data_IF_951545206274
#
_entry.id   IF_951545206274
#
_cell.length_a   1.000
_cell.length_b   1.000
_cell.length_c   1.000
_cell.angle_alpha   90.00
_cell.angle_beta   90.00
_cell.angle_gamma   90.00
#
_symmetry.space_group_name_H-M   'P 1'
#
loop_
_entity.id
_entity.type
_entity.pdbx_description
1 polymer ?
#
# COMPACT_ATOMS: atom_id res chain seq x y z
N UNK A 1 1.03 -1.52 10.85
CA UNK A 1 -0.01 -1.77 9.98
C UNK A 1 0.51 -3.43 9.16
N UNK A 2 -0.61 -3.88 9.00
CA UNK A 2 -0.79 -5.04 8.59
C UNK A 2 -0.31 -5.39 7.25
N UNK A 3 -1.03 -4.59 6.03
CA UNK A 3 -0.70 -4.60 4.68
C UNK A 3 1.31 -4.66 4.41
N UNK A 4 1.41 -3.54 5.28
CA UNK A 4 2.66 -3.68 4.90
C UNK A 4 3.96 -4.63 5.05
N UNK A 5 3.44 -4.99 6.09
CA UNK A 5 4.11 -6.81 6.70
C UNK A 5 3.82 -7.82 5.43
N UNK A 6 2.40 -7.80 5.30
CA UNK A 6 2.36 -8.64 4.11
C UNK A 6 2.61 -8.47 2.81
N UNK A 7 3.08 -7.14 2.45
CA UNK A 7 3.70 -6.96 1.27
C UNK A 7 5.23 -6.82 1.46
N UNK A 8 5.67 -7.79 2.68
CA UNK A 8 7.18 -7.44 2.42
C UNK A 8 7.66 -8.69 3.02
N UNK A 9 7.94 -9.84 2.40
CA UNK A 9 8.14 -10.75 3.08
C UNK A 9 9.88 -11.32 1.83
N UNK A 10 10.41 -12.13 2.35
CA UNK A 10 11.64 -12.75 1.33
C UNK A 10 10.99 -13.40 0.06
N UNK A 11 9.98 -14.20 0.11
CA UNK A 11 8.98 -14.48 -0.83
C UNK A 11 8.74 -13.59 -1.94
N UNK A 12 8.78 -12.40 -1.71
CA UNK A 12 7.98 -11.75 -2.51
C UNK A 12 9.22 -10.37 -2.88
N UNK A 13 10.25 -10.32 -1.75
CA UNK A 13 11.22 -9.82 -2.28
C UNK A 13 12.74 -10.16 -3.34
N UNK A 14 12.19 -11.07 -3.09
CA UNK A 14 13.85 -12.62 -3.96
C UNK A 14 14.63 -12.90 -3.16
N UNK A 15 15.04 -14.36 -3.07
CA UNK A 15 15.72 -15.09 -1.98
C UNK A 15 17.24 -14.70 -2.46
N UNK A 16 17.52 -13.73 -3.90
CA UNK A 16 18.95 -13.40 -4.09
C UNK A 16 18.94 -12.33 -3.26
N UNK A 17 18.24 -11.41 -2.87
CA UNK A 17 18.32 -9.60 -2.70
C UNK A 17 18.56 -10.26 -1.18
N UNK A 18 17.70 -11.14 -0.47
CA UNK A 18 17.58 -10.92 0.79
C UNK A 18 19.19 -12.08 1.38
N UNK A 19 19.82 -12.96 0.34
CA UNK A 19 20.94 -13.38 0.45
C UNK A 19 22.01 -12.49 0.20
N UNK A 20 21.97 -11.36 -0.56
CA UNK A 20 22.77 -10.03 -0.52
C UNK A 20 22.71 -9.10 0.65
N UNK A 21 21.55 -9.46 0.98
CA UNK A 21 21.67 -8.27 2.24
C UNK A 21 22.23 -8.87 3.26
N UNK A 22 21.91 -10.40 3.71
CA UNK A 22 22.28 -10.95 4.96
C UNK A 22 24.02 -11.08 4.55
N UNK A 23 24.39 -11.20 3.36
CA UNK A 23 26.33 -10.77 3.45
C UNK A 23 26.54 -9.74 3.69
N UNK A 24 26.26 -8.89 3.25
CA UNK A 24 26.50 -7.19 3.51
C UNK A 24 26.12 -6.80 5.01
N UNK A 25 24.66 -6.79 5.27
CA UNK A 25 24.62 -6.56 6.74
C UNK A 25 25.02 -7.93 8.31
N UNK A 26 25.43 -9.09 7.46
CA UNK A 26 25.51 -10.36 8.71
C UNK A 26 24.47 -10.32 9.69
N UNK A 27 23.09 -10.20 9.10
CA UNK A 27 21.69 -10.28 9.66
C UNK A 27 21.11 -11.65 9.31
N UNK A 28 21.13 -12.33 10.22
CA UNK A 28 20.52 -14.08 9.85
C UNK A 28 19.32 -14.05 10.22
N UNK A 29 18.16 -13.05 10.86
CA UNK A 29 16.74 -12.88 10.80
C UNK A 29 16.89 -12.52 9.16
N UNK A 30 15.64 -13.08 8.98
CA UNK A 30 14.75 -12.04 7.63
C UNK A 30 13.75 -10.50 8.09
N UNK A 31 13.45 -11.08 9.17
CA UNK A 31 12.12 -9.65 9.54
C UNK A 31 13.06 -8.59 9.45
N UNK A 32 14.37 -8.45 9.93
CA UNK A 32 15.03 -7.14 9.46
C UNK A 32 15.67 -6.74 8.41
N UNK A 33 15.41 -7.80 7.64
CA UNK A 33 16.15 -7.71 6.38
C UNK A 33 14.73 -7.27 5.08
N UNK A 34 13.69 -7.60 5.91
CA UNK A 34 12.17 -7.19 4.40
C UNK A 34 12.15 -6.14 5.17
N UNK A 35 12.22 -5.84 6.42
CA UNK A 35 11.59 -4.28 7.16
C UNK A 35 11.74 -3.07 6.42
N UNK A 36 12.22 -2.65 5.88
CA UNK A 36 12.62 -1.56 4.56
C UNK A 36 11.17 -1.14 3.99
N UNK A 37 11.07 -2.21 3.06
CA UNK A 37 9.92 -2.29 2.25
C UNK A 37 8.75 -2.66 2.66
N UNK A 38 8.27 -3.27 4.26
CA UNK A 38 7.38 -2.87 5.07
C UNK A 38 7.22 -1.57 5.03
N UNK A 39 8.14 -0.49 5.78
CA UNK A 39 8.49 0.60 6.02
C UNK A 39 7.77 1.64 5.03
N UNK A 40 8.66 1.06 3.65
CA UNK A 40 8.12 2.18 2.69
C UNK A 40 6.76 1.81 1.86
N UNK A 41 6.47 0.45 1.54
CA UNK A 41 4.86 0.16 1.71
C UNK A 41 3.95 1.36 2.80
N UNK A 42 4.16 0.85 3.98
CA UNK A 42 3.40 1.68 5.28
C UNK A 42 3.46 3.50 5.16
N UNK A 43 4.86 4.05 4.88
CA UNK A 43 4.61 5.12 4.21
C UNK A 43 3.68 5.78 2.67
N UNK A 44 3.77 4.80 1.72
CA UNK A 44 3.22 4.48 0.61
C UNK A 44 1.29 4.81 0.88
N UNK A 45 1.24 3.85 1.78
CA UNK A 45 -0.35 4.00 1.85
C UNK A 45 -0.82 4.79 3.00
N UNK A 46 -0.12 5.62 3.73
CA UNK A 46 -0.47 7.11 4.62
C UNK A 46 0.14 8.22 3.62
N UNK A 47 0.42 8.00 2.40
CA UNK A 47 0.70 9.51 1.54
C UNK A 47 -0.65 10.12 1.63
N UNK A 48 -0.88 11.06 1.30
CA UNK A 48 -2.27 11.39 1.00
C UNK A 48 -2.10 11.94 -0.81
N UNK A 49 -1.21 12.25 -1.42
CA UNK A 49 -1.05 12.42 -2.57
C UNK A 49 -1.24 10.62 -3.12
N UNK A 50 -0.36 9.65 -2.85
CA UNK A 50 -1.08 8.36 -3.41
C UNK A 50 -2.69 8.29 -3.25
N UNK A 51 -2.89 8.19 -1.90
CA UNK A 51 -4.59 7.88 -1.41
C UNK A 51 -5.22 8.49 -2.10
N UNK A 52 -5.18 9.74 -2.07
CA UNK A 52 -6.23 10.80 -3.04
C UNK A 52 -6.41 10.15 -4.36
N UNK A 53 -5.60 9.96 -4.98
CA UNK A 53 -5.81 9.29 -6.56
C UNK A 53 -6.02 8.12 -6.08
N UNK A 54 -5.11 6.94 -5.81
CA UNK A 54 -5.31 5.67 -5.86
C UNK A 54 -6.94 4.93 -5.38
N UNK A 55 -7.19 5.72 -4.57
CA UNK A 55 -8.63 5.55 -4.27
C UNK A 55 -10.00 6.40 -4.65
N UNK A 56 -9.90 7.42 -5.19
CA UNK A 56 -10.93 8.26 -5.99
C UNK A 56 -11.47 7.45 -7.03
N UNK A 57 -12.56 7.27 -7.00
CA UNK A 57 -13.89 6.68 -7.28
C UNK A 57 -14.09 6.80 -8.68
N UNK A 58 -13.53 8.42 -8.95
CA UNK A 58 -13.87 9.04 -10.32
C UNK A 58 -12.79 8.75 -11.53
N UNK A 59 -12.07 8.46 -10.98
CA UNK A 59 -10.31 7.72 -11.59
C UNK A 59 -10.61 6.09 -11.93
N UNK A 60 -10.32 6.06 -13.53
CA UNK A 60 -10.90 4.69 -14.46
C UNK A 60 -9.71 3.94 -13.72
N UNK A 61 -10.87 2.22 -13.03
CA UNK A 61 -9.88 1.15 -12.27
C UNK A 61 -9.02 1.01 -13.11
N UNK A 62 -8.36 1.18 -14.55
CA UNK A 62 -7.37 0.28 -14.97
C UNK A 62 -6.46 1.36 -15.08
N UNK A 63 -6.56 3.11 -14.33
CA UNK A 63 -5.51 3.93 -13.97
C UNK A 63 -5.14 3.88 -13.09
N UNK A 64 -6.22 3.41 -11.77
CA UNK A 64 -5.18 3.49 -10.19
C UNK A 64 -4.63 2.28 -10.73
N UNK A 65 -5.13 1.32 -11.04
CA UNK A 65 -4.00 -0.64 -10.71
C UNK A 65 -2.82 -0.11 -11.14
N UNK A 66 -2.70 0.49 -12.62
CA UNK A 66 -1.32 1.38 -13.21
C UNK A 66 -0.35 1.85 -12.13
N UNK A 67 -1.26 3.22 -11.30
CA UNK A 67 -0.90 3.97 -10.48
C UNK A 67 -0.34 3.07 -9.26
N UNK A 68 -1.06 2.14 -9.06
CA UNK A 68 -0.51 1.27 -7.37
C UNK A 68 0.49 0.22 -8.11
N UNK A 69 0.54 -0.41 -9.34
CA UNK A 69 1.89 -1.10 -9.69
C UNK A 69 3.24 -0.38 -10.03
N UNK A 70 3.04 0.38 -10.46
CA UNK A 70 4.13 1.60 -10.51
C UNK A 70 4.66 1.78 -9.47
N UNK A 71 3.62 2.18 -8.55
CA UNK A 71 4.18 2.57 -7.04
C UNK A 71 4.73 1.75 -6.14
N UNK A 72 4.30 0.55 -6.26
CA UNK A 72 4.43 -0.91 -5.49
C UNK A 72 6.06 -0.89 -6.59
N UNK A 73 6.13 -1.29 -7.39
CA UNK A 73 7.75 -1.75 -8.15
C UNK A 73 8.74 -0.55 -7.83
N UNK A 74 8.63 0.57 -7.49
CA UNK A 74 9.13 1.19 -7.14
C UNK A 74 9.69 1.29 -5.88
N UNK A 75 9.16 0.24 -5.09
CA UNK A 75 9.45 -0.23 -3.72
C UNK A 75 10.33 -1.47 -3.33
N UNK A 76 9.42 -2.56 -3.74
CA UNK A 76 9.76 -3.76 -4.73
C UNK A 76 10.08 -3.86 -5.91
N UNK A 77 11.44 -3.79 -6.61
CA UNK A 77 11.11 -4.16 -7.89
C UNK A 77 11.05 -5.40 -8.48
N UNK A 78 11.00 -5.32 -9.63
CA UNK A 78 10.30 -6.45 -10.54
C UNK A 78 11.61 -7.23 -11.21
N UNK A 79 12.15 -8.50 -10.38
CA UNK A 79 12.84 -9.23 -10.41
C UNK A 79 12.76 -10.57 -10.92
N UNK A 80 13.40 -11.15 -11.15
CA UNK A 80 13.62 -12.83 -11.82
C UNK A 80 12.87 -13.47 -10.19
N UNK A 81 13.23 -13.33 -9.02
CA UNK A 81 12.96 -14.39 -8.30
C UNK A 81 11.79 -13.59 -7.18
N UNK A 82 11.69 -12.23 -7.61
CA UNK A 82 10.54 -11.67 -6.81
C UNK A 82 9.08 -11.96 -7.18
N UNK A 83 8.55 -11.51 -6.16
CA UNK A 83 7.23 -12.02 -6.35
C UNK A 83 6.43 -10.60 -6.22
N UNK A 84 6.99 -9.68 -6.98
CA UNK A 84 6.48 -7.90 -6.50
C UNK A 84 4.68 -8.00 -6.97
N UNK A 85 4.46 -8.59 -7.93
CA UNK A 85 3.12 -8.63 -8.23
C UNK A 85 1.67 -9.39 -7.01
N UNK A 86 2.48 -9.93 -6.15
CA UNK A 86 1.55 -10.41 -4.88
C UNK A 86 1.39 -9.16 -4.07
N UNK A 87 2.70 -7.86 -3.91
CA UNK A 87 2.67 -7.00 -3.12
C UNK A 87 1.54 -6.32 -3.52
N UNK A 88 1.66 -6.13 -5.03
CA UNK A 88 0.16 -4.98 -6.25
C UNK A 88 -0.44 -5.34 -5.61
N UNK A 89 -0.95 -6.98 -6.01
CA UNK A 89 -2.43 -7.19 -5.30
C UNK A 89 -2.99 -7.07 -3.94
N UNK A 90 -2.26 -6.92 -2.97
CA UNK A 90 -2.44 -6.48 -1.84
C UNK A 90 -3.00 -5.20 -1.54
N UNK A 91 -1.90 -4.49 -2.10
CA UNK A 91 -2.41 -2.65 -1.97
C UNK A 91 -3.39 -2.34 -3.15
N UNK A 92 -3.34 -3.14 -4.22
CA UNK A 92 -4.68 -3.13 -5.23
C UNK A 92 -6.51 -3.28 -4.60
N UNK A 93 -6.39 -4.80 -3.50
CA UNK A 93 -7.36 -5.43 -3.02
C UNK A 93 -7.76 -4.15 -2.24
N UNK A 94 -6.82 -3.37 -0.74
CA UNK A 94 -6.90 -2.27 -0.26
C UNK A 94 -7.29 -1.30 -1.17
N UNK A 95 -6.54 -0.48 -2.26
CA UNK A 95 -7.41 0.84 -3.00
C UNK A 95 -8.64 0.68 -3.01
N UNK A 96 -9.10 -0.82 -3.63
CA UNK A 96 -10.44 -1.12 -3.76
C UNK A 96 -11.13 -1.16 -2.81
N UNK A 97 -11.10 -1.36 -2.11
CA UNK A 97 -11.91 -1.70 -0.63
C UNK A 97 -11.99 -0.32 -0.56
N UNK A 98 -11.15 0.67 -0.17
CA UNK A 98 -11.33 2.14 0.12
C UNK A 98 -12.12 3.13 -1.33
N UNK A 99 -11.99 2.70 -2.45
CA UNK A 99 -12.58 3.72 -3.28
C UNK A 99 -13.95 3.44 -2.92
N UNK A 100 -14.59 2.24 -2.56
CA UNK A 100 -15.89 2.12 -2.35
C UNK A 100 -16.03 2.62 -1.02
N UNK A 101 -16.09 2.48 0.23
CA UNK A 101 -15.94 3.55 0.98
C UNK A 101 -15.46 5.07 0.49
N UNK A 102 -15.39 5.45 -0.34
CA UNK A 102 -15.06 6.81 -0.88
C UNK A 102 -16.55 7.31 -1.93
N UNK A 103 -16.71 6.35 -2.35
CA UNK A 103 -18.33 6.44 -3.06
C UNK A 103 -19.29 6.64 -1.80
N UNK A 104 -19.43 5.21 -1.23
CA UNK A 104 -20.37 5.30 -0.49
C UNK A 104 -20.95 6.52 0.62
N UNK A 105 -19.32 7.41 0.72
CA UNK A 105 -19.41 8.65 1.19
C UNK A 105 -20.13 9.27 0.79
N UNK A 106 -19.38 10.08 -0.33
CA UNK A 106 -20.37 10.66 -1.45
C UNK A 106 -21.91 10.80 -1.51
N UNK A 107 -22.28 9.28 -1.74
CA UNK A 107 -23.52 8.74 -2.28
C UNK A 107 -24.25 9.19 -1.53
N UNK A 108 -23.84 8.86 0.14
CA UNK A 108 -24.98 8.93 1.57
C UNK A 108 -25.08 10.32 2.57
N UNK A 109 -23.43 10.67 1.83
CA UNK A 109 -22.80 12.21 2.87
C UNK A 109 -22.44 11.51 4.20
N UNK A 110 -22.10 10.50 4.56
CA UNK A 110 -21.55 9.87 5.48
C UNK A 110 -19.94 9.87 5.86
N UNK A 111 -19.50 10.08 6.77
CA UNK A 111 -18.30 10.48 7.11
C UNK A 111 -17.16 9.58 6.19
N UNK A 112 -16.07 9.83 5.67
CA UNK A 112 -14.61 9.03 4.89
C UNK A 112 -14.48 8.95 5.59
N UNK A 113 -14.83 7.24 6.57
CA UNK A 113 -13.66 6.66 7.23
C UNK A 113 -13.68 5.35 6.63
N UNK A 114 -13.07 4.23 7.23
CA UNK A 114 -12.38 3.11 6.91
C UNK A 114 -12.23 2.59 8.25
N UNK A 115 -12.50 1.31 8.78
CA UNK A 115 -12.21 0.87 9.96
C UNK A 115 -11.55 -0.06 10.30
N UNK A 116 -10.58 -0.78 9.23
CA UNK A 116 -9.97 -2.00 8.68
C UNK A 116 -8.76 -1.28 8.45
N UNK A 117 -8.20 -0.25 8.12
CA UNK A 117 -7.29 -0.25 7.65
C UNK A 117 -6.64 1.40 8.76
N UNK A 118 -8.01 2.43 8.79
CA UNK A 118 -7.63 3.58 9.75
C UNK A 118 -6.88 4.16 8.69
N UNK A 119 -6.59 4.27 7.53
CA UNK A 119 -5.85 5.50 6.37
C UNK A 119 -6.51 6.25 5.52
N UNK A 120 -8.10 6.35 5.47
CA UNK A 120 -9.13 7.47 4.85
C UNK A 120 -8.47 8.60 5.78
N UNK A 121 -8.87 8.35 6.83
CA UNK A 121 -8.26 9.56 7.98
C UNK A 121 -6.40 10.58 7.47
N UNK A 122 -6.01 10.30 6.34
CA UNK A 122 -4.98 11.18 5.66
C UNK A 122 -5.69 12.04 4.50
N UNK A 123 -6.71 11.42 3.54
CA UNK A 123 -6.97 12.11 3.09
C UNK A 123 -8.49 13.00 2.83
N UNK A 124 -9.32 12.40 4.64
CA UNK A 124 -10.33 13.00 5.06
C UNK A 124 -10.67 14.60 5.51
N UNK A 125 -11.27 15.26 5.22
CA UNK A 125 -11.49 16.65 4.88
C UNK A 125 -12.11 16.85 6.60
N UNK A 126 -11.66 17.95 7.45
CA UNK A 126 -12.42 17.60 8.87
C UNK A 126 -13.67 18.06 8.56
N UNK A 127 -14.39 17.15 9.07
CA UNK A 127 -15.96 17.85 9.25
C UNK A 127 -16.07 19.12 9.98
N UNK A 128 -15.85 19.80 9.01
CA UNK A 128 -16.65 21.01 9.75
C UNK A 128 -18.07 21.07 10.55
N UNK A 129 -18.03 21.04 12.15
CA UNK A 129 -19.15 21.01 13.02
C UNK A 129 -20.24 22.14 12.08
N UNK A 130 -21.11 21.84 11.68
CA UNK A 130 -22.37 22.43 11.05
C UNK A 130 -22.61 22.97 12.51
N UNK A 131 -22.82 23.70 13.20
CA UNK A 131 -23.82 24.50 14.55
C UNK A 131 -24.46 24.94 13.79
#
# INVERSE_FOLDING_TARGET
MLIGRECASAAIIGASEIDRRRNEYGIQDCAPLTYPEQVKIARLLCSPGFLSVATDPEVDSGRRSVLVATAVERIIPDRVDSDTWRATNRVWTAMTHLTARRRDARIYGVPMRDTYYNILRFIAEPIEDRI
#
